data_IF_314417305950
#
_entry.id   IF_314417305950
#
_cell.length_a   1.000
_cell.length_b   1.000
_cell.length_c   1.000
_cell.angle_alpha   90.00
_cell.angle_beta   90.00
_cell.angle_gamma   90.00
#
_symmetry.space_group_name_H-M   'P 1'
#
loop_
_entity.id
_entity.type
_entity.pdbx_description
1 polymer ?
#
# COMPACT_ATOMS: atom_id res chain seq x y z
N UNK A 1 -16.53 -6.66 17.81
CA UNK A 1 -16.93 -5.61 17.34
C UNK A 1 -16.00 -4.61 17.35
N UNK A 2 -15.78 -4.02 15.65
CA UNK A 2 -14.43 -3.25 15.70
C UNK A 2 -13.98 -2.79 14.67
N UNK A 3 -15.16 -1.53 14.38
CA UNK A 3 -15.06 -0.76 13.44
C UNK A 3 -13.78 -0.33 12.96
N UNK A 4 -13.13 -1.20 11.77
CA UNK A 4 -11.95 -0.61 11.47
C UNK A 4 -12.48 0.74 10.55
N UNK A 5 -12.05 2.06 10.72
CA UNK A 5 -11.95 2.92 10.00
C UNK A 5 -11.48 2.76 8.60
N UNK A 6 -12.13 2.61 7.32
CA UNK A 6 -11.18 2.06 6.41
C UNK A 6 -10.71 3.37 5.98
N UNK A 7 -9.08 2.98 5.87
CA UNK A 7 -8.56 4.10 4.95
C UNK A 7 -8.46 4.37 3.89
N UNK A 8 -9.11 5.44 3.18
CA UNK A 8 -9.82 5.37 2.11
C UNK A 8 -8.69 5.27 1.21
N UNK A 9 -8.55 4.25 0.01
CA UNK A 9 -7.68 4.33 -0.68
C UNK A 9 -7.34 5.19 -1.66
N UNK A 10 -6.28 5.86 -2.11
CA UNK A 10 -5.85 7.09 -2.90
C UNK A 10 -5.03 7.21 -3.98
N UNK A 11 -5.14 7.84 -4.77
CA UNK A 11 -4.73 7.45 -6.18
C UNK A 11 -4.43 8.71 -7.00
N UNK A 12 -3.21 9.26 -7.90
CA UNK A 12 -2.50 10.48 -8.45
C UNK A 12 -2.98 10.87 -9.89
N UNK A 13 -2.63 12.19 -9.54
CA UNK A 13 -2.73 12.90 -11.45
C UNK A 13 -2.48 14.00 -10.85
N UNK A 14 -1.31 14.56 -11.22
CA UNK A 14 -1.23 16.17 -11.26
C UNK A 14 0.24 16.22 -11.90
N UNK A 15 -0.27 17.44 -12.80
CA UNK A 15 1.45 17.76 -14.09
C UNK A 15 1.30 19.67 -13.50
N UNK A 16 2.34 19.19 -13.41
CA UNK A 16 3.21 20.76 -12.40
C UNK A 16 4.04 21.43 -13.92
N UNK A 17 3.32 22.18 -14.40
CA UNK A 17 4.13 22.63 -14.93
C UNK A 17 4.77 24.36 -14.31
N UNK A 18 6.43 23.90 -13.98
CA UNK A 18 7.23 25.16 -13.27
C UNK A 18 7.71 26.08 -13.87
N UNK A 19 7.37 27.12 -14.13
CA UNK A 19 7.90 28.48 -14.23
C UNK A 19 9.04 28.50 -13.56
N UNK A 20 10.27 28.45 -14.43
CA UNK A 20 11.47 28.76 -13.83
C UNK A 20 11.90 30.83 -13.47
N UNK A 21 11.81 30.95 -12.40
CA UNK A 21 12.06 32.41 -12.47
C UNK A 21 13.45 32.15 -12.05
N UNK A 22 14.33 32.82 -12.93
CA UNK A 22 16.14 33.28 -13.01
C UNK A 22 16.48 34.06 -12.14
N UNK A 23 17.08 34.13 -11.10
CA UNK A 23 17.46 34.58 -10.33
C UNK A 23 19.09 34.93 -10.81
N UNK A 24 18.93 36.57 -11.10
CA UNK A 24 20.15 36.97 -12.03
C UNK A 24 21.12 37.73 -10.97
N UNK A 25 21.98 36.69 -10.60
CA UNK A 25 23.21 37.42 -9.92
C UNK A 25 24.29 38.05 -10.84
N UNK A 26 24.05 39.10 -10.57
CA UNK A 26 25.52 40.21 -11.76
C UNK A 26 26.66 39.43 -10.47
N UNK A 27 27.51 39.00 -11.79
CA UNK A 27 29.13 39.50 -11.25
C UNK A 27 29.61 39.88 -12.77
N UNK A 28 30.26 40.55 -13.15
CA UNK A 28 30.89 40.51 -14.17
C UNK A 28 32.41 40.12 -14.09
N UNK A 29 31.95 39.41 -15.96
CA UNK A 29 33.93 39.05 -16.66
C UNK A 29 33.94 39.20 -17.62
N UNK A 30 34.10 39.45 -18.53
CA UNK A 30 34.32 40.00 -20.06
C UNK A 30 34.94 38.41 -20.49
N UNK A 31 34.05 37.78 -21.39
CA UNK A 31 34.91 37.30 -22.61
C UNK A 31 34.01 36.22 -23.11
N UNK A 32 33.89 36.87 -24.60
CA UNK A 32 33.88 36.40 -26.55
C UNK A 32 32.74 35.79 -26.10
N UNK A 33 31.80 35.13 -27.10
CA UNK A 33 30.61 34.49 -27.62
C UNK A 33 31.09 32.97 -28.11
N UNK A 34 30.76 32.15 -27.15
CA UNK A 34 30.14 30.97 -27.58
C UNK A 34 29.23 30.77 -27.81
N UNK A 35 28.74 29.73 -29.17
CA UNK A 35 27.78 30.07 -29.33
C UNK A 35 26.47 28.24 -28.19
N UNK A 36 25.60 29.19 -27.55
CA UNK A 36 24.69 28.18 -27.23
C UNK A 36 24.00 27.34 -28.32
N UNK A 37 24.46 25.74 -27.52
CA UNK A 37 22.91 24.95 -27.69
C UNK A 37 21.68 25.55 -27.44
N UNK A 38 20.89 25.22 -28.67
CA UNK A 38 19.92 25.37 -28.55
C UNK A 38 18.99 24.77 -27.25
N UNK A 39 17.80 25.94 -26.28
CA UNK A 39 17.34 24.79 -25.38
C UNK A 39 16.50 23.44 -26.12
N UNK A 40 16.77 22.44 -25.71
CA UNK A 40 16.06 21.36 -26.00
C UNK A 40 14.85 21.37 -25.21
N UNK A 41 13.43 21.86 -25.70
CA UNK A 41 12.32 21.39 -25.11
C UNK A 41 11.98 20.35 -25.21
N UNK A 42 11.66 19.91 -23.02
CA UNK A 42 11.18 18.39 -23.11
C UNK A 42 10.18 18.19 -23.42
N UNK A 43 9.98 16.80 -24.35
CA UNK A 43 8.98 16.33 -24.93
C UNK A 43 7.30 16.77 -24.36
N UNK A 44 6.52 17.38 -24.83
CA UNK A 44 4.98 17.09 -24.35
C UNK A 44 4.71 15.78 -24.29
N UNK A 45 5.02 15.29 -23.27
CA UNK A 45 4.05 13.45 -23.47
C UNK A 45 2.14 14.57 -23.62
N UNK A 46 1.91 14.43 -24.52
CA UNK A 46 0.37 14.15 -24.86
C UNK A 46 -0.19 12.96 -24.26
N UNK A 47 -0.84 13.10 -23.00
CA UNK A 47 -1.66 11.77 -22.65
C UNK A 47 -2.46 11.73 -23.70
N UNK A 48 -2.20 10.35 -24.56
CA UNK A 48 -3.19 9.86 -25.16
C UNK A 48 -4.89 9.60 -24.72
N UNK A 49 -5.53 10.67 -24.80
CA UNK A 49 -6.99 10.06 -23.92
C UNK A 49 -7.50 9.08 -24.86
N UNK A 50 -7.18 7.57 -24.63
CA UNK A 50 -7.86 6.56 -25.00
C UNK A 50 -9.33 7.08 -24.92
N UNK A 51 -10.12 6.94 -26.17
CA UNK A 51 -11.30 7.02 -26.66
C UNK A 51 -11.97 5.96 -25.88
N UNK A 52 -12.21 5.60 -24.58
CA UNK A 52 -12.94 4.88 -24.16
C UNK A 52 -14.56 5.35 -24.63
N UNK A 53 -15.21 4.59 -24.96
CA UNK A 53 -16.72 4.85 -25.15
C UNK A 53 -17.65 5.60 -24.21
N UNK A 54 -17.99 6.45 -24.57
CA UNK A 54 -18.41 7.44 -23.54
C UNK A 54 -19.38 7.02 -22.86
N UNK A 55 -19.91 5.87 -22.44
CA UNK A 55 -20.58 5.30 -21.76
C UNK A 55 -20.02 4.87 -20.31
N UNK A 56 -19.17 4.71 -20.57
CA UNK A 56 -17.52 3.85 -19.44
C UNK A 56 -17.24 5.52 -18.74
N UNK A 57 -17.16 6.46 -19.28
CA UNK A 57 -16.26 7.53 -18.77
C UNK A 57 -17.77 8.17 -18.06
N UNK A 58 -18.94 8.58 -19.06
CA UNK A 58 -19.52 8.82 -17.90
C UNK A 58 -20.10 8.10 -16.71
N UNK A 59 -19.86 6.91 -16.71
CA UNK A 59 -20.29 5.98 -15.65
C UNK A 59 -18.84 6.37 -14.48
N UNK A 60 -17.76 6.19 -14.84
CA UNK A 60 -16.58 6.58 -14.00
C UNK A 60 -16.78 8.38 -13.64
N UNK A 61 -17.14 9.17 -14.60
CA UNK A 61 -17.46 10.37 -13.90
C UNK A 61 -18.89 10.54 -12.62
N UNK A 62 -19.93 10.12 -12.68
CA UNK A 62 -20.84 9.49 -11.85
C UNK A 62 -20.20 8.98 -10.76
N UNK A 63 -19.75 8.08 -10.85
CA UNK A 63 -19.09 7.83 -9.40
C UNK A 63 -17.91 7.74 -9.02
N UNK A 64 -17.24 8.55 -9.58
CA UNK A 64 -15.56 8.66 -9.06
C UNK A 64 -15.76 10.74 -8.70
N UNK A 65 -15.45 11.26 -7.48
CA UNK A 65 -15.44 12.39 -7.81
C UNK A 65 -14.46 13.09 -8.03
N UNK A 66 -14.13 14.11 -8.46
CA UNK A 66 -12.59 14.53 -8.70
C UNK A 66 -12.33 15.28 -7.57
N UNK A 67 -11.05 15.25 -7.18
CA UNK A 67 -10.10 15.99 -6.30
C UNK A 67 -9.11 16.37 -6.87
N UNK A 68 -8.88 17.42 -6.18
CA UNK A 68 -7.74 18.40 -5.88
C UNK A 68 -6.32 17.42 -5.00
N UNK A 69 -5.39 17.14 -5.84
CA UNK A 69 -3.94 15.87 -5.03
C UNK A 69 -2.74 16.54 -5.05
N UNK A 70 -2.29 16.69 -3.99
CA UNK A 70 -0.80 17.73 -4.07
C UNK A 70 0.24 16.84 -3.14
N UNK A 71 0.99 16.88 -3.54
CA UNK A 71 2.31 16.05 -2.47
C UNK A 71 3.02 17.06 -2.35
N UNK A 72 3.24 17.55 -0.75
CA UNK A 72 4.37 18.14 0.02
C UNK A 72 5.44 17.45 0.14
N UNK A 73 7.13 17.69 -0.08
CA UNK A 73 7.94 17.28 0.03
C UNK A 73 8.83 18.01 0.82
N UNK A 74 9.46 17.73 2.11
CA UNK A 74 10.52 18.23 3.15
C UNK A 74 11.37 17.12 3.89
N UNK A 75 12.34 18.08 4.25
CA UNK A 75 13.86 17.03 4.91
C UNK A 75 13.61 17.67 6.56
N UNK A 76 13.04 16.47 7.23
CA UNK A 76 13.14 16.83 8.65
C UNK A 76 14.92 16.77 8.68
N UNK A 77 14.93 17.93 9.60
CA UNK A 77 16.10 18.45 10.27
C UNK A 77 16.76 17.11 11.38
N UNK A 78 18.07 16.63 11.00
CA UNK A 78 18.78 15.65 11.75
C UNK A 78 18.85 15.49 12.94
N UNK A 79 18.63 17.04 13.44
CA UNK A 79 19.03 16.65 15.17
C UNK A 79 17.55 17.61 15.72
N UNK A 80 16.32 17.70 14.95
CA UNK A 80 15.62 17.51 15.61
C UNK A 80 14.58 16.77 16.81
N UNK A 81 14.06 17.67 17.63
CA UNK A 81 13.19 16.23 18.57
C UNK A 81 11.70 16.36 17.57
N UNK A 82 11.58 16.99 16.61
CA UNK A 82 10.01 17.54 15.79
C UNK A 82 9.53 15.58 15.66
N UNK A 83 8.40 15.38 16.40
CA UNK A 83 8.05 14.39 16.36
C UNK A 83 6.32 14.46 15.55
N UNK A 84 5.98 15.77 15.34
CA UNK A 84 4.74 15.87 14.54
C UNK A 84 5.07 17.48 14.01
N UNK A 85 4.37 17.44 12.89
CA UNK A 85 4.23 18.61 11.67
C UNK A 85 3.44 18.80 11.29
N UNK A 86 2.27 20.22 10.87
CA UNK A 86 1.35 20.38 10.80
C UNK A 86 1.63 21.26 9.16
N UNK A 87 1.29 20.81 8.33
CA UNK A 87 1.44 21.39 7.21
C UNK A 87 -0.25 22.34 5.95
N UNK A 88 -0.03 22.80 6.22
CA UNK A 88 -1.45 24.44 5.62
C UNK A 88 -1.32 24.11 4.33
N UNK A 89 -2.56 23.66 3.63
CA UNK A 89 -2.68 23.18 2.23
C UNK A 89 -3.28 24.42 1.95
N UNK A 90 -3.27 25.51 1.18
CA UNK A 90 -4.05 26.93 0.38
C UNK A 90 -4.25 26.35 -0.70
N UNK A 91 -5.27 26.39 -1.59
CA UNK A 91 -5.35 26.27 -3.04
C UNK A 91 -6.75 26.99 -3.46
N UNK A 92 -6.31 27.57 -4.87
CA UNK A 92 -7.08 28.78 -5.68
C UNK A 92 -7.39 28.14 -7.17
N UNK A 93 -8.74 27.96 -7.70
CA UNK A 93 -9.41 27.77 -8.73
C UNK A 93 -8.40 28.64 -10.13
N UNK A 94 -8.02 28.42 -11.01
CA UNK A 94 -7.58 29.16 -12.22
C UNK A 94 -8.52 29.45 -12.76
N UNK A 95 -8.71 30.94 -13.94
CA UNK A 95 -9.31 30.95 -14.64
C UNK A 95 -10.59 31.12 -14.08
N UNK A 96 -10.94 31.40 -13.20
CA UNK A 96 -12.67 31.66 -12.67
C UNK A 96 -13.10 32.79 -13.65
N UNK A 97 -13.98 33.14 -14.01
CA UNK A 97 -15.16 34.28 -14.16
C UNK A 97 -16.02 34.65 -13.82
N UNK A 98 -16.01 35.89 -13.26
CA UNK A 98 -16.71 36.32 -12.03
C UNK A 98 -16.40 35.97 -10.42
N UNK A 99 -17.94 35.88 -9.59
CA UNK A 99 -17.19 35.78 -8.61
C UNK A 99 -17.16 34.39 -8.01
N UNK A 100 -16.06 33.93 -7.19
CA UNK A 100 -15.78 32.82 -6.61
C UNK A 100 -16.67 31.81 -6.06
N UNK A 101 -16.94 30.65 -6.58
CA UNK A 101 -18.57 30.23 -5.83
C UNK A 101 -18.05 28.84 -4.58
N UNK A 102 -18.32 28.66 -4.11
CA UNK A 102 -18.14 27.63 -2.82
C UNK A 102 -17.23 26.37 -3.51
N UNK A 103 -16.46 25.67 -3.57
CA UNK A 103 -15.74 24.85 -3.74
C UNK A 103 -14.38 25.39 -5.12
N UNK A 104 -14.25 26.74 -5.25
CA UNK A 104 -13.27 27.66 -6.24
C UNK A 104 -12.25 28.03 -5.16
N UNK A 105 -12.00 28.24 -3.84
CA UNK A 105 -10.87 27.82 -2.69
C UNK A 105 -11.31 26.88 -1.76
N UNK A 106 -10.01 26.77 -1.34
CA UNK A 106 -9.64 25.80 0.03
C UNK A 106 -8.75 25.96 1.05
N UNK A 107 -9.02 25.53 2.09
CA UNK A 107 -8.01 25.71 3.42
C UNK A 107 -7.94 24.14 3.80
N UNK A 108 -6.88 23.78 4.17
CA UNK A 108 -6.68 22.15 4.62
C UNK A 108 -5.36 22.15 5.30
N UNK A 109 -5.31 21.56 6.73
CA UNK A 109 -4.26 21.30 7.96
C UNK A 109 -3.93 19.88 8.12
N UNK A 110 -3.20 19.43 7.42
CA UNK A 110 -3.06 18.21 7.42
C UNK A 110 -1.54 17.66 9.08
N UNK A 111 -1.86 17.07 9.98
CA UNK A 111 -1.31 17.02 10.70
C UNK A 111 -0.42 15.63 10.79
N UNK A 112 1.21 15.34 10.35
CA UNK A 112 1.56 13.97 10.53
C UNK A 112 2.45 13.83 11.68
N UNK A 113 1.91 12.86 12.49
CA UNK A 113 2.80 12.17 13.50
C UNK A 113 4.00 11.70 13.52
N UNK A 114 4.78 10.98 14.47
CA UNK A 114 6.00 9.92 14.13
C UNK A 114 6.81 10.56 13.12
N UNK A 115 7.16 11.46 12.83
CA UNK A 115 8.60 12.03 12.19
C UNK A 115 9.70 11.48 12.76
N UNK A 116 10.33 10.59 12.35
CA UNK A 116 11.72 10.49 12.64
C UNK A 116 12.69 11.54 12.24
N UNK A 117 14.00 11.93 12.92
CA UNK A 117 14.73 12.75 12.61
C UNK A 117 15.65 11.82 11.84
N UNK A 118 16.28 12.57 10.60
CA UNK A 118 17.55 12.02 10.13
C UNK A 118 16.58 10.83 9.02
N UNK A 119 15.29 10.96 9.25
CA UNK A 119 14.83 9.72 8.04
C UNK A 119 14.45 10.29 7.03
N UNK A 120 15.43 10.98 6.50
CA UNK A 120 15.32 11.64 5.01
C UNK A 120 14.13 12.08 4.25
N UNK A 121 13.97 12.55 3.12
CA UNK A 121 12.85 13.23 2.61
C UNK A 121 11.22 12.56 3.14
N UNK A 122 10.81 13.38 3.72
CA UNK A 122 9.44 12.72 3.86
C UNK A 122 8.26 13.66 2.72
N UNK A 123 7.50 12.61 2.38
CA UNK A 123 6.52 13.66 1.08
C UNK A 123 4.81 13.20 1.75
N UNK A 124 4.11 14.26 1.85
CA UNK A 124 2.95 14.92 2.73
C UNK A 124 2.20 14.14 1.02
N UNK A 125 0.67 13.52 1.21
CA UNK A 125 0.15 13.34 -0.12
C UNK A 125 -1.72 13.96 0.24
N UNK A 126 -1.76 14.95 0.36
CA UNK A 126 -3.29 15.49 0.68
C UNK A 126 -4.08 15.40 -0.35
N UNK A 127 -5.54 15.02 -0.64
CA UNK A 127 -6.75 14.83 -1.31
C UNK A 127 -7.93 16.38 -1.08
N UNK A 128 -7.88 16.61 -1.71
CA UNK A 128 -9.11 17.44 -1.01
C UNK A 128 -10.20 17.23 -2.02
N UNK A 129 -11.16 17.11 -1.52
CA UNK A 129 -12.62 16.48 -1.96
C UNK A 129 -13.60 17.50 -1.74
N UNK A 130 -14.77 17.57 -2.81
CA UNK A 130 -15.72 18.91 -2.67
C UNK A 130 -15.28 20.33 -3.54
N UNK A 131 -14.43 19.93 -4.29
CA UNK A 131 -13.37 20.88 -5.30
C UNK A 131 -14.20 20.84 -6.52
N UNK A 132 -14.39 22.21 -7.28
CA UNK A 132 -14.98 22.10 -8.67
C UNK A 132 -14.02 21.92 -9.55
N UNK A 133 -13.96 21.39 -10.42
CA UNK A 133 -13.16 20.98 -11.84
C UNK A 133 -11.99 22.06 -12.36
N UNK A 134 -11.00 21.76 -12.74
CA UNK A 134 -10.18 22.46 -13.71
C UNK A 134 -9.16 22.50 -13.23
N UNK A 135 -8.21 23.86 -13.34
CA UNK A 135 -6.80 23.93 -12.81
C UNK A 135 -7.06 24.96 -11.84
N UNK A 136 -6.02 24.42 -10.45
CA UNK A 136 -5.57 25.22 -9.40
C UNK A 136 -4.06 25.67 -9.14
N UNK A 137 -4.02 26.61 -8.38
CA UNK A 137 -2.62 26.83 -8.20
C UNK A 137 -2.96 26.30 -6.14
N UNK A 138 -2.27 25.91 -5.75
CA UNK A 138 -1.90 25.17 -4.45
C UNK A 138 -0.84 25.53 -3.68
N UNK A 139 -0.63 26.15 -2.92
CA UNK A 139 0.25 26.81 -1.41
C UNK A 139 0.35 25.68 -0.55
N UNK A 140 1.69 25.43 -0.18
CA UNK A 140 1.91 24.37 1.09
C UNK A 140 2.89 25.11 2.06
N UNK A 141 2.39 25.12 3.35
CA UNK A 141 3.16 26.11 4.33
C UNK A 141 3.28 24.98 5.69
N UNK A 142 5.02 25.00 6.09
CA UNK A 142 4.75 24.30 7.10
C UNK A 142 4.16 25.18 8.50
N UNK A 143 3.43 24.66 8.98
CA UNK A 143 2.99 25.74 10.47
C UNK A 143 3.99 25.21 11.05
N UNK A 144 4.66 26.41 12.45
CA UNK A 144 5.18 26.38 13.40
C UNK A 144 4.50 25.10 14.73
N UNK A 145 5.18 24.27 14.80
CA UNK A 145 4.88 23.74 16.22
C UNK A 145 4.86 24.68 17.32
N UNK A 146 4.06 25.26 17.94
CA UNK A 146 3.82 25.95 18.99
C UNK A 146 3.66 24.85 19.99
N UNK A 147 4.89 24.51 20.84
CA UNK A 147 5.11 24.19 22.03
C UNK A 147 5.46 24.94 23.49
N UNK A 148 4.10 24.56 23.85
CA UNK A 148 3.88 25.58 24.93
C UNK A 148 5.06 25.63 26.10
N UNK A 149 5.77 25.00 26.22
CA UNK A 149 6.37 24.58 27.42
C UNK A 149 7.95 25.58 26.44
N UNK A 150 7.96 25.53 25.58
CA UNK A 150 9.30 26.62 25.44
C UNK A 150 9.93 27.60 25.31
N UNK A 151 9.61 27.82 26.17
CA UNK A 151 10.28 29.48 26.58
C UNK A 151 11.42 29.78 26.01
N UNK A 152 12.30 29.51 24.58
CA UNK A 152 13.17 30.08 24.46
C UNK A 152 13.59 30.49 23.25
N UNK A 153 13.94 31.55 22.93
CA UNK A 153 14.24 32.35 21.54
C UNK A 153 15.24 31.56 21.03
N UNK A 154 15.15 29.95 20.35
CA UNK A 154 15.33 29.24 19.34
C UNK A 154 15.47 29.18 18.43
N UNK A 155 16.26 30.01 17.16
CA UNK A 155 15.78 30.11 15.64
C UNK A 155 15.34 28.98 15.24
N UNK A 156 14.00 28.78 14.91
CA UNK A 156 13.41 27.92 14.25
C UNK A 156 13.92 27.21 12.92
N UNK A 157 14.03 25.98 12.52
CA UNK A 157 14.69 25.16 12.14
C UNK A 157 13.58 25.95 10.39
N UNK A 158 14.79 26.69 9.82
CA UNK A 158 14.33 26.51 8.47
C UNK A 158 13.96 25.09 7.70
N UNK A 159 13.01 24.52 7.48
CA UNK A 159 12.83 23.32 6.75
C UNK A 159 12.22 24.10 4.82
N UNK A 160 13.41 23.79 4.40
CA UNK A 160 13.22 23.99 2.94
C UNK A 160 12.19 23.08 2.49
N UNK A 161 10.81 23.99 2.05
CA UNK A 161 9.87 23.19 1.45
C UNK A 161 10.00 22.93 -0.11
N UNK A 162 9.74 22.00 -0.71
CA UNK A 162 9.79 21.71 -1.91
C UNK A 162 8.90 20.97 -2.24
N UNK A 163 7.63 21.59 -3.57
CA UNK A 163 6.43 20.48 -3.88
C UNK A 163 8.06 19.64 -5.00
N UNK A 164 7.47 18.14 -5.09
CA UNK A 164 8.21 17.42 -5.91
C UNK A 164 7.26 16.35 -6.70
N UNK A 165 7.71 16.30 -8.15
CA UNK A 165 7.29 15.40 -8.99
C UNK A 165 8.45 14.32 -9.07
N UNK A 166 7.50 13.24 -8.30
CA UNK A 166 8.73 11.91 -8.61
C UNK A 166 8.44 11.29 -10.28
N UNK A 167 9.51 10.83 -10.20
CA UNK A 167 9.25 9.73 -11.98
C UNK A 167 10.47 8.38 -11.39
N UNK A 168 9.90 7.72 -11.84
CA UNK A 168 10.48 6.20 -11.95
C UNK A 168 12.07 6.47 -12.47
N UNK A 169 12.38 7.56 -12.98
CA UNK A 169 14.02 7.81 -13.19
C UNK A 169 14.41 8.71 -12.83
N UNK A 170 13.82 9.76 -12.13
CA UNK A 170 14.37 11.03 -11.59
C UNK A 170 13.51 11.75 -10.48
N UNK A 171 14.34 11.50 -9.31
CA UNK A 171 13.92 12.51 -8.22
C UNK A 171 14.17 14.06 -8.92
N UNK A 172 12.68 14.54 -8.95
CA UNK A 172 12.75 16.25 -9.31
C UNK A 172 12.28 16.44 -8.32
N UNK A 173 12.98 17.45 -7.52
CA UNK A 173 12.52 18.57 -6.54
C UNK A 173 12.47 19.60 -7.31
N UNK A 174 11.48 20.03 -7.70
CA UNK A 174 10.99 21.74 -7.84
C UNK A 174 10.91 22.82 -6.57
N UNK A 175 11.69 23.28 -6.27
CA UNK A 175 11.54 24.40 -4.96
C UNK A 175 10.72 25.66 -5.60
N UNK A 176 9.34 25.87 -4.61
CA UNK A 176 8.79 26.92 -5.03
C UNK A 176 7.55 26.55 -3.73
N UNK A 177 6.93 27.58 -3.04
CA UNK A 177 6.25 27.18 -2.07
C UNK A 177 4.51 27.06 -2.81
N UNK A 178 4.18 27.16 -4.06
CA UNK A 178 3.12 27.07 -4.50
C UNK A 178 3.14 25.99 -6.55
N UNK A 179 2.41 25.45 -6.43
CA UNK A 179 2.05 24.61 -7.63
C UNK A 179 0.98 24.34 -8.48
N UNK A 180 1.04 24.67 -9.77
CA UNK A 180 -0.35 24.01 -10.57
C UNK A 180 -0.92 22.86 -10.43
N UNK A 181 -1.70 22.51 -10.29
CA UNK A 181 -2.36 21.68 -10.40
C UNK A 181 -3.65 21.60 -10.69
N UNK A 182 -4.36 20.22 -11.70
CA UNK A 182 -5.29 19.92 -12.19
C UNK A 182 -6.18 19.18 -11.62
N UNK A 183 -7.62 19.06 -11.19
CA UNK A 183 -8.42 17.92 -10.56
C UNK A 183 -8.53 17.06 -11.42
N UNK A 184 -8.66 15.73 -10.41
CA UNK A 184 -8.14 14.25 -11.20
C UNK A 184 -9.40 13.76 -10.48
N UNK A 185 -9.63 12.33 -11.56
CA UNK A 185 -10.84 11.60 -10.99
C UNK A 185 -9.91 10.68 -9.17
N UNK A 186 -10.99 10.66 -8.46
CA UNK A 186 -9.92 9.81 -7.00
C UNK A 186 -9.97 8.88 -7.24
N UNK A 187 -10.03 7.69 -7.97
CA UNK A 187 -9.19 6.42 -7.99
C UNK A 187 -7.89 6.87 -8.77
N UNK A 188 -7.79 7.72 -9.36
CA UNK A 188 -6.19 7.95 -10.33
C UNK A 188 -5.18 8.64 -9.25
N UNK A 189 -5.47 9.38 -8.69
CA UNK A 189 -4.71 10.11 -7.51
C UNK A 189 -3.48 8.65 -7.06
N UNK A 190 -2.31 9.41 -7.52
CA UNK A 190 -0.97 8.25 -7.40
C UNK A 190 -0.15 9.09 -5.81
N UNK A 191 -0.14 8.46 -4.60
CA UNK A 191 1.19 8.85 -3.90
C UNK A 191 2.57 8.52 -4.30
N UNK A 192 3.76 9.12 -4.11
CA UNK A 192 4.83 8.41 -4.14
C UNK A 192 5.26 7.36 -3.62
N UNK A 193 5.76 6.07 -4.73
CA UNK A 193 6.08 4.89 -4.37
C UNK A 193 4.73 3.94 -4.36
N UNK A 194 3.42 4.55 -4.77
CA UNK A 194 2.26 3.59 -5.06
C UNK A 194 1.97 3.40 -6.40
N UNK A 195 1.63 2.03 -6.48
CA UNK A 195 1.90 1.54 -7.88
C UNK A 195 0.19 1.12 -8.53
N UNK A 196 -0.27 1.99 -8.88
CA UNK A 196 -1.89 1.18 -8.80
C UNK A 196 -2.33 -0.42 -9.56
N UNK A 197 -3.22 -0.92 -9.13
CA UNK A 197 -3.33 -2.03 -9.80
C UNK A 197 -2.10 -2.91 -9.29
N UNK A 198 -1.30 -2.64 -8.64
CA UNK A 198 -0.30 -3.87 -8.38
C UNK A 198 -0.55 -4.71 -6.99
N UNK A 199 -1.57 -4.62 -6.39
CA UNK A 199 -2.10 -5.75 -5.65
C UNK A 199 -3.41 -6.96 -6.31
N UNK A 200 -3.67 -6.39 -6.93
CA UNK A 200 -4.91 -7.02 -7.72
C UNK A 200 -4.06 -7.74 -8.78
N UNK A 201 -2.98 -7.36 -9.47
CA UNK A 201 -1.95 -8.10 -10.39
C UNK A 201 -1.32 -9.07 -9.48
N UNK A 202 -0.27 -9.07 -8.16
CA UNK A 202 0.18 -10.00 -7.71
C UNK A 202 -0.85 -10.85 -6.94
N UNK A 203 -1.77 -10.10 -6.42
CA UNK A 203 -2.38 -11.25 -6.02
C UNK A 203 -3.35 -12.86 -6.83
N UNK A 204 -3.25 -12.16 -8.39
CA UNK A 204 -4.00 -13.39 -9.43
C UNK A 204 -2.67 -13.96 -9.69
N UNK A 205 -1.51 -13.16 -9.50
CA UNK A 205 -0.26 -13.64 -9.95
C UNK A 205 0.48 -14.97 -8.74
N UNK A 206 -0.37 -14.52 -6.97
CA UNK A 206 0.08 -15.41 -6.62
C UNK A 206 -0.62 -16.85 -5.98
N UNK A 207 -2.04 -16.38 -6.51
CA UNK A 207 -3.23 -17.56 -6.84
C UNK A 207 -2.65 -18.43 -8.39
N UNK A 208 -2.21 -18.35 -8.85
CA UNK A 208 -2.35 -19.09 -10.39
C UNK A 208 -0.75 -19.36 -10.01
N UNK A 209 0.70 -19.16 -9.44
CA UNK A 209 1.84 -19.57 -8.71
C UNK A 209 1.11 -20.84 -7.51
N UNK A 210 0.31 -20.50 -6.69
CA UNK A 210 -0.34 -21.35 -5.40
C UNK A 210 -0.52 -22.31 -6.34
N UNK A 211 -1.88 -22.40 -7.20
CA UNK A 211 -2.17 -23.24 -8.36
C UNK A 211 -0.69 -24.12 -8.65
N UNK A 212 -0.24 -23.75 -9.40
CA UNK A 212 0.33 -24.58 -10.50
C UNK A 212 1.49 -25.18 -9.07
N UNK A 213 1.72 -24.55 -8.04
CA UNK A 213 2.79 -25.66 -6.72
C UNK A 213 1.58 -26.37 -6.28
N UNK A 214 0.32 -26.16 -6.35
CA UNK A 214 -0.10 -27.16 -5.87
C UNK A 214 -0.26 -28.84 -6.84
N UNK A 215 -0.27 -27.90 -7.75
CA UNK A 215 -0.83 -29.02 -8.90
C UNK A 215 0.63 -30.72 -9.44
N UNK A 216 1.83 -29.54 -8.71
CA UNK A 216 2.90 -30.15 -8.97
C UNK A 216 3.12 -31.16 -7.88
N UNK A 217 2.77 -30.71 -6.65
CA UNK A 217 2.99 -31.67 -5.46
C UNK A 217 1.55 -32.94 -5.43
N UNK A 218 0.33 -32.56 -6.25
CA UNK A 218 -0.27 -33.50 -6.89
C UNK A 218 -0.24 -34.69 -7.52
N UNK A 219 0.40 -34.00 -8.54
CA UNK A 219 1.28 -35.05 -9.32
C UNK A 219 2.02 -36.06 -9.14
N UNK A 220 3.11 -35.66 -8.37
CA UNK A 220 3.79 -36.45 -7.07
C UNK A 220 3.13 -37.32 -5.99
N UNK A 221 2.06 -36.69 -5.72
CA UNK A 221 1.42 -37.79 -4.56
C UNK A 221 -0.06 -38.70 -5.32
N UNK A 222 -0.61 -38.86 -6.33
CA UNK A 222 -1.09 -39.92 -7.27
C UNK A 222 -2.55 -39.78 -7.01
N UNK A 223 -2.87 -38.03 -6.58
CA UNK A 223 -3.90 -37.60 -6.38
C UNK A 223 -4.69 -37.19 -7.54
N UNK A 224 -5.95 -36.94 -7.55
CA UNK A 224 -7.10 -36.95 -8.54
C UNK A 224 -7.11 -35.55 -9.06
N UNK A 225 -6.13 -34.81 -9.58
CA UNK A 225 -5.95 -33.50 -9.84
C UNK A 225 -6.68 -32.60 -10.09
N UNK A 226 -7.81 -32.97 -11.01
CA UNK A 226 -9.11 -32.43 -11.13
C UNK A 226 -9.81 -32.10 -10.09
N UNK A 227 -10.16 -33.01 -8.74
CA UNK A 227 -11.04 -32.72 -7.81
C UNK A 227 -10.40 -31.99 -7.09
N UNK A 228 -8.61 -32.07 -6.70
CA UNK A 228 -8.07 -30.85 -6.17
C UNK A 228 -8.46 -29.47 -6.15
N UNK A 229 -7.92 -29.56 -7.67
CA UNK A 229 -7.93 -28.28 -8.14
C UNK A 229 -9.37 -27.78 -8.01
N UNK A 230 -10.43 -28.02 -8.56
CA UNK A 230 -12.05 -27.79 -8.37
C UNK A 230 -12.21 -27.60 -6.78
N UNK A 231 -11.74 -27.85 -5.82
CA UNK A 231 -11.74 -27.63 -4.70
C UNK A 231 -11.03 -26.25 -4.21
N UNK A 232 -9.83 -26.52 -4.58
CA UNK A 232 -9.07 -24.96 -5.09
C UNK A 232 -9.74 -23.94 -4.97
N UNK A 233 -9.99 -23.84 -6.25
CA UNK A 233 -10.36 -22.87 -6.88
C UNK A 233 -11.77 -22.36 -6.85
N UNK A 234 -13.01 -23.19 -6.64
CA UNK A 234 -14.03 -22.85 -5.81
C UNK A 234 -14.16 -22.21 -4.34
N UNK A 235 -13.52 -23.11 -3.81
CA UNK A 235 -13.32 -22.47 -2.14
C UNK A 235 -12.67 -20.54 -2.52
N UNK A 236 -11.78 -20.56 -3.64
CA UNK A 236 -11.07 -19.00 -3.41
C UNK A 236 -12.08 -18.23 -3.99
N UNK A 237 -13.07 -18.78 -5.00
CA UNK A 237 -14.01 -18.02 -5.86
C UNK A 237 -15.68 -17.84 -4.33
N UNK A 238 -15.58 -19.08 -3.41
CA UNK A 238 -16.11 -19.03 -2.38
C UNK A 238 -16.02 -17.93 -1.56
N UNK A 239 -14.85 -17.75 -1.40
CA UNK A 239 -13.96 -16.47 -0.26
C UNK A 239 -13.73 -15.61 -1.06
N UNK A 240 -13.57 -14.83 -2.27
CA UNK A 240 -13.97 -13.84 -3.40
C UNK A 240 -15.50 -13.56 -2.48
N UNK A 241 -16.51 -14.45 -3.20
CA UNK A 241 -18.19 -13.56 -2.70
C UNK A 241 -18.14 -13.54 -1.42
N UNK A 242 -17.69 -14.22 -0.43
CA UNK A 242 -18.00 -14.19 0.76
C UNK A 242 -17.09 -13.20 1.51
N UNK A 243 -15.83 -12.38 0.83
CA UNK A 243 -15.58 -11.27 0.89
C UNK A 243 -15.86 -10.08 0.65
N UNK A 244 -16.75 -9.97 -0.30
CA UNK A 244 -17.82 -9.04 -0.79
C UNK A 244 -19.00 -9.37 -0.09
N UNK A 245 -19.30 -10.06 0.10
CA UNK A 245 -20.49 -9.92 0.66
C UNK A 245 -20.64 -9.91 2.33
N UNK A 246 -19.67 -9.50 3.01
CA UNK A 246 -19.83 -9.89 4.39
C UNK A 246 -19.10 -7.91 4.24
N UNK A 247 -18.60 -7.72 3.52
CA UNK A 247 -18.17 -6.33 3.17
C UNK A 247 -19.33 -5.25 3.23
N UNK A 248 -20.28 -5.94 2.42
CA UNK A 248 -21.74 -5.30 2.07
C UNK A 248 -22.67 -5.08 3.22
N UNK A 249 -22.65 -6.43 3.81
CA UNK A 249 -23.36 -6.34 5.09
C UNK A 249 -23.04 -5.70 6.25
N UNK A 250 -21.28 -5.44 6.77
CA UNK A 250 -20.95 -4.39 7.48
C UNK A 250 -21.46 -2.98 7.27
N UNK A 251 -21.12 -2.67 5.88
CA UNK A 251 -21.16 -1.00 5.41
C UNK A 251 -22.63 -0.87 4.98
N UNK A 252 -23.73 -1.80 5.32
CA UNK A 252 -25.07 -1.35 4.50
C UNK A 252 -25.68 -0.12 4.34
N UNK A 253 -25.41 1.28 5.69
CA UNK A 253 -25.65 2.28 5.28
C UNK A 253 -24.90 3.13 4.25
N UNK A 254 -24.16 2.71 3.96
CA UNK A 254 -22.77 3.56 3.22
C UNK A 254 -22.53 2.58 1.88
N UNK A 255 -23.61 2.79 0.82
CA UNK A 255 -23.25 1.47 -0.16
C UNK A 255 -21.93 2.03 -1.17
N UNK A 256 -20.95 1.99 -0.83
CA UNK A 256 -19.74 1.83 -1.33
C UNK A 256 -18.75 0.03 -1.84
N UNK A 257 -18.61 0.43 -2.97
CA UNK A 257 -18.41 -1.00 -3.45
C UNK A 257 -16.79 -1.30 -2.94
N UNK A 258 -16.20 -0.30 -2.63
CA UNK A 258 -14.83 0.07 -2.81
C UNK A 258 -14.12 -1.04 -1.43
N UNK A 259 -14.42 -1.85 -0.95
CA UNK A 259 -13.95 -2.33 -0.13
C UNK A 259 -14.19 -4.01 -0.30
N UNK A 260 -13.01 -4.88 0.95
CA UNK A 260 -13.09 -6.37 0.69
C UNK A 260 -12.82 -6.41 2.58
N UNK A 261 -13.54 -7.57 3.08
CA UNK A 261 -13.37 -8.14 4.54
C UNK A 261 -12.62 -9.42 3.86
N UNK A 262 -11.38 -9.60 4.79
CA UNK A 262 -10.60 -10.49 4.92
C UNK A 262 -11.67 -11.90 5.89
N UNK A 263 -11.98 -11.49 6.92
CA UNK A 263 -12.87 -11.98 7.57
C UNK A 263 -14.17 -13.06 6.40
N UNK A 264 -14.87 -12.09 6.29
CA UNK A 264 -15.55 -12.83 5.26
C UNK A 264 -14.80 -13.72 3.96
N UNK A 265 -14.05 -13.19 3.26
CA UNK A 265 -12.85 -13.94 2.47
C UNK A 265 -12.96 -15.76 3.33
N UNK A 266 -12.42 -15.48 4.36
CA UNK A 266 -11.80 -16.39 5.09
C UNK A 266 -13.06 -17.58 5.52
N UNK A 267 -13.81 -16.68 5.95
CA UNK A 267 -15.90 -17.37 6.01
C UNK A 267 -15.97 -18.44 4.81
N UNK A 268 -16.06 -17.79 3.71
CA UNK A 268 -16.52 -18.49 2.76
C UNK A 268 -15.86 -19.20 1.84
N UNK A 269 -14.65 -19.31 2.19
CA UNK A 269 -13.18 -20.45 1.80
C UNK A 269 -13.85 -21.65 2.73
N UNK A 270 -13.39 -21.33 3.85
CA UNK A 270 -13.91 -22.67 5.25
C UNK A 270 -15.87 -23.08 5.06
N UNK A 271 -16.21 -22.52 4.66
CA UNK A 271 -17.34 -23.48 4.27
C UNK A 271 -17.88 -24.07 3.05
N UNK A 272 -16.91 -23.56 1.98
CA UNK A 272 -17.30 -24.23 0.81
C UNK A 272 -16.46 -25.44 0.52
N UNK A 273 -14.75 -25.34 1.16
CA UNK A 273 -13.60 -26.30 1.18
C UNK A 273 -14.22 -27.80 1.40
N UNK A 274 -14.47 -27.33 2.88
CA UNK A 274 -14.95 -28.77 3.70
C UNK A 274 -15.89 -29.65 3.14
N UNK A 275 -16.92 -28.88 2.13
CA UNK A 275 -18.00 -29.73 1.47
C UNK A 275 -17.96 -30.32 0.15
N UNK A 276 -16.62 -29.57 -1.08
CA UNK A 276 -16.44 -29.75 -1.90
C UNK A 276 -15.15 -31.14 -1.47
N UNK A 277 -14.70 -30.98 -0.74
CA UNK A 277 -13.24 -32.18 -0.08
C UNK A 277 -14.27 -33.39 0.39
N UNK A 278 -15.72 -33.52 0.85
CA UNK A 278 -16.19 -34.31 1.19
C UNK A 278 -17.30 -34.89 0.00
N UNK A 279 -18.04 -34.05 -0.77
CA UNK A 279 -18.53 -34.08 -2.01
C UNK A 279 -17.62 -34.58 -3.14
N UNK A 280 -16.68 -34.41 -3.07
CA UNK A 280 -15.49 -35.44 -3.78
C UNK A 280 -14.42 -36.36 -3.61
N UNK A 281 -14.66 -36.79 -2.33
CA UNK A 281 -13.76 -37.75 -1.76
C UNK A 281 -12.64 -37.13 -2.08
N UNK A 282 -12.14 -36.00 -1.93
CA UNK A 282 -10.59 -36.20 -1.63
C UNK A 282 -10.32 -36.18 0.05
N UNK A 283 -8.43 -37.01 0.52
CA UNK A 283 -8.02 -36.97 1.53
C UNK A 283 -7.96 -35.48 1.89
N UNK A 284 -8.37 -35.17 2.96
CA UNK A 284 -8.60 -33.58 3.40
C UNK A 284 -6.82 -33.74 4.03
N UNK A 285 -6.15 -34.56 4.75
CA UNK A 285 -4.64 -34.47 4.77
C UNK A 285 -3.92 -34.37 3.80
N UNK A 286 -3.89 -34.78 2.67
CA UNK A 286 -3.19 -34.69 1.75
C UNK A 286 -3.81 -33.56 0.70
N UNK A 287 -5.19 -33.01 0.81
CA UNK A 287 -5.47 -31.80 0.14
C UNK A 287 -4.65 -30.62 1.20
N UNK A 288 -4.67 -30.66 2.87
CA UNK A 288 -4.12 -29.82 3.54
C UNK A 288 -2.91 -29.66 2.65
N UNK A 289 -1.76 -30.74 2.87
CA UNK A 289 -0.59 -30.56 3.14
C UNK A 289 -0.11 -30.43 1.15
N UNK A 290 -1.23 -30.68 0.34
CA UNK A 290 -0.70 -29.75 -0.94
C UNK A 290 -0.48 -28.86 -1.11
N UNK A 291 -1.91 -27.87 -0.39
CA UNK A 291 -1.93 -26.78 -0.35
C UNK A 291 -1.36 -25.88 0.16
N UNK A 292 0.06 -26.39 1.52
CA UNK A 292 0.24 -25.50 2.15
C UNK A 292 1.69 -25.06 1.76
N UNK A 293 2.57 -25.41 0.73
CA UNK A 293 3.48 -24.74 -0.01
C UNK A 293 2.99 -23.59 -0.99
N UNK A 294 1.44 -24.40 -1.45
CA UNK A 294 0.94 -23.64 -2.71
C UNK A 294 0.29 -22.23 -1.73
N UNK A 295 -0.15 -22.02 -0.48
CA UNK A 295 -0.58 -21.06 -0.22
C UNK A 295 0.13 -20.13 0.39
N UNK A 296 2.16 -20.72 0.78
CA UNK A 296 2.72 -19.81 1.26
C UNK A 296 3.41 -18.76 0.09
N UNK A 297 3.71 -19.61 -1.24
CA UNK A 297 4.34 -19.12 -1.98
C UNK A 297 3.52 -17.83 -2.68
N UNK A 298 2.29 -18.31 -3.01
CA UNK A 298 1.00 -17.82 -3.06
C UNK A 298 1.25 -16.10 -2.39
N UNK A 299 1.24 -16.22 -0.98
CA UNK A 299 0.73 -15.37 -0.36
C UNK A 299 2.31 -14.32 -0.16
N UNK A 300 3.16 -15.12 -0.41
CA UNK A 300 4.79 -14.41 -0.70
C UNK A 300 4.69 -13.78 -1.79
N UNK A 301 4.12 -13.65 -2.77
CA UNK A 301 3.77 -12.74 -4.15
C UNK A 301 2.96 -11.81 -3.73
N UNK A 302 1.66 -12.26 -3.26
CA UNK A 302 0.55 -11.42 -2.30
C UNK A 302 0.87 -10.02 -1.08
N UNK A 303 2.68 -10.44 -0.41
CA UNK A 303 2.61 -9.21 0.07
C UNK A 303 3.71 -8.08 -0.59
N UNK A 304 4.20 -8.32 -1.82
CA UNK A 304 5.02 -7.87 -2.41
C UNK A 304 3.73 -6.42 -3.11
N UNK A 305 2.48 -7.05 -3.38
CA UNK A 305 1.74 -6.27 -3.70
C UNK A 305 0.94 -5.55 -3.00
N UNK A 306 1.04 -5.77 -1.05
CA UNK A 306 1.17 -4.86 -0.04
C UNK A 306 2.13 -3.94 -0.21
N UNK A 307 3.18 -4.31 -0.94
CA UNK A 307 4.64 -3.10 -0.68
C UNK A 307 4.20 -2.38 -1.61
N UNK A 308 4.09 -2.42 -2.79
CA UNK A 308 3.82 -1.58 -4.05
C UNK A 308 2.29 -0.45 -4.12
N UNK A 309 1.27 -1.24 -2.96
CA UNK A 309 -0.08 -0.85 -2.89
C UNK A 309 0.49 0.53 -1.98
N UNK A 310 1.07 0.43 -0.71
CA UNK A 310 1.35 1.43 0.33
C UNK A 310 0.27 0.88 1.71
N UNK A 311 -0.07 -0.53 1.25
CA UNK A 311 -0.73 -0.94 2.84
C UNK A 311 -0.18 -1.85 3.69
N UNK A 312 -0.38 -1.59 4.93
CA UNK A 312 0.78 -2.57 5.90
C UNK A 312 2.00 -2.03 6.52
N UNK A 313 1.96 -0.95 6.37
CA UNK A 313 3.67 -0.33 6.25
C UNK A 313 4.22 -0.48 7.66
N UNK A 314 5.13 -0.44 7.45
CA UNK A 314 6.16 -0.38 8.61
C UNK A 314 6.41 0.77 9.23
N UNK A 315 7.21 1.15 10.65
CA UNK A 315 7.19 2.63 11.33
C UNK A 315 8.33 3.10 10.56
N UNK A 316 8.09 4.67 10.69
CA UNK A 316 8.89 5.53 10.20
C UNK A 316 10.58 5.30 11.16
N UNK A 317 11.55 4.96 10.09
CA UNK A 317 12.75 4.92 10.69
C UNK A 317 14.40 5.24 9.94
N UNK A 318 15.21 5.69 10.95
CA UNK A 318 16.25 6.12 10.46
C UNK A 318 17.44 4.81 9.88
N UNK A 319 17.19 3.75 10.32
CA UNK A 319 17.71 2.85 10.14
C UNK A 319 18.54 2.61 8.71
N UNK A 320 19.79 2.36 8.36
CA UNK A 320 20.18 1.80 7.62
C UNK A 320 19.46 0.89 6.25
N UNK A 321 18.66 0.01 7.40
CA UNK A 321 17.84 -1.31 6.08
C UNK A 321 16.35 -0.74 6.27
N UNK A 322 16.27 0.53 6.21
CA UNK A 322 14.44 1.17 6.07
C UNK A 322 14.60 1.13 4.76
N UNK A 323 13.29 1.33 4.34
CA UNK A 323 12.99 1.58 1.96
C UNK A 323 12.37 2.24 2.40
N UNK A 324 12.69 3.52 1.97
CA UNK A 324 11.39 4.82 1.22
C UNK A 324 10.20 3.93 0.82
N UNK A 325 9.47 3.95 1.55
CA UNK A 325 7.78 3.87 0.97
C UNK A 325 7.09 4.62 1.70
N UNK A 326 5.23 4.57 0.73
CA UNK A 326 4.74 5.06 0.89
C UNK A 326 3.66 4.25 1.72
N UNK A 327 2.82 4.59 3.09
CA UNK A 327 1.56 4.47 3.48
C UNK A 327 0.29 4.76 2.72
N UNK A 328 0.38 4.90 1.56
CA UNK A 328 -1.28 5.62 0.55
C UNK A 328 -0.87 7.14 1.10
N UNK A 329 -0.32 7.98 2.39
CA UNK A 329 -0.50 9.15 2.40
C UNK A 329 0.94 9.80 2.70
N UNK A 330 1.58 8.94 3.53
CA UNK A 330 2.88 9.58 3.74
C UNK A 330 4.08 8.74 3.33
N UNK A 331 5.00 9.25 2.48
CA UNK A 331 6.31 8.73 2.21
C UNK A 331 7.49 8.88 2.96
N UNK A 332 8.07 8.09 3.71
CA UNK A 332 9.22 8.17 4.25
C UNK A 332 10.00 6.75 4.38
N UNK A 333 11.35 6.82 4.99
CA UNK A 333 12.05 5.60 5.04
C UNK A 333 11.55 4.90 6.34
N UNK A 334 10.81 3.06 5.80
CA UNK A 334 10.32 2.96 6.70
C UNK A 334 10.83 1.14 6.91
N UNK A 335 10.48 0.43 8.13
CA UNK A 335 10.93 -0.79 8.47
C UNK A 335 10.46 -1.54 7.02
N UNK A 336 10.80 -2.24 6.34
CA UNK A 336 9.97 -2.79 5.05
C UNK A 336 9.37 -3.88 5.75
N UNK A 337 8.36 -4.20 6.68
CA UNK A 337 7.81 -4.91 7.03
C UNK A 337 7.03 -6.00 6.12
N UNK A 338 6.50 -5.83 5.17
CA UNK A 338 5.87 -6.47 3.77
C UNK A 338 6.76 -7.09 3.42
N UNK A 339 8.15 -7.14 2.75
CA UNK A 339 9.45 -7.43 2.03
C UNK A 339 9.66 -8.66 2.96
N UNK A 340 10.08 -8.42 4.38
CA UNK A 340 10.67 -8.87 5.64
C UNK A 340 9.40 -10.25 5.29
N UNK A 341 7.90 -10.07 5.68
CA UNK A 341 7.22 -11.47 5.17
C UNK A 341 6.85 -11.92 4.34
N UNK A 342 7.01 -11.27 3.55
CA UNK A 342 6.88 -11.96 1.88
C UNK A 342 8.19 -12.47 1.73
N UNK A 343 9.43 -12.62 2.23
CA UNK A 343 10.89 -13.00 2.05
C UNK A 343 10.53 -14.75 3.24
N UNK A 344 9.70 -14.29 4.46
CA UNK A 344 9.76 -15.35 5.21
C UNK A 344 8.79 -16.59 5.03
N UNK A 345 7.80 -15.92 4.91
CA UNK A 345 6.91 -16.64 3.83
C UNK A 345 7.11 -17.41 2.90
N UNK A 346 8.00 -17.10 2.12
CA UNK A 346 8.79 -17.83 0.65
C UNK A 346 9.37 -18.66 1.28
N UNK A 347 10.73 -18.33 2.48
CA UNK A 347 11.06 -19.23 2.93
C UNK A 347 10.38 -20.66 3.52
N UNK A 348 8.91 -20.71 4.16
CA UNK A 348 8.55 -21.06 5.22
C UNK A 348 7.74 -22.16 3.70
N UNK A 349 7.54 -21.34 2.48
CA UNK A 349 6.73 -22.27 1.10
C UNK A 349 7.96 -22.97 0.74
N UNK A 350 8.96 -22.68 0.30
CA UNK A 350 10.02 -23.82 -0.03
C UNK A 350 10.47 -24.96 0.81
N UNK A 351 10.55 -24.40 2.12
CA UNK A 351 11.04 -25.49 2.94
C UNK A 351 9.54 -26.40 2.99
N UNK A 352 8.22 -25.98 2.90
CA UNK A 352 7.30 -27.32 3.20
C UNK A 352 7.03 -27.66 1.52
N UNK A 353 7.42 -26.89 0.65
CA UNK A 353 7.51 -27.96 -0.67
C UNK A 353 8.64 -29.26 -0.72
N UNK A 354 9.77 -28.56 -0.22
CA UNK A 354 10.79 -29.78 -0.22
C UNK A 354 10.43 -30.68 0.92
N UNK A 355 9.78 -30.61 1.60
CA UNK A 355 9.47 -31.72 2.47
C UNK A 355 8.21 -32.24 2.62
N UNK A 356 6.94 -31.81 1.25
CA UNK A 356 6.03 -32.69 0.69
C UNK A 356 6.67 -33.44 -0.17
N UNK A 357 7.57 -33.25 -1.47
CA UNK A 357 7.92 -33.70 -1.99
C UNK A 357 8.54 -34.97 -1.74
N UNK A 358 9.39 -34.72 -0.28
CA UNK A 358 10.28 -35.17 -0.16
C UNK A 358 9.60 -36.85 0.44
N UNK A 359 8.70 -36.74 1.31
CA UNK A 359 8.11 -37.39 2.42
C UNK A 359 7.06 -37.57 1.82
N UNK A 360 6.11 -37.40 0.90
CA UNK A 360 4.37 -37.08 0.29
C UNK A 360 3.78 -36.95 1.66
N UNK A 361 2.32 -36.60 1.38
CA UNK A 361 1.51 -35.71 2.44
C UNK A 361 1.50 -36.67 3.67
N UNK A 362 1.65 -36.24 4.82
CA UNK A 362 1.40 -36.27 5.96
C UNK A 362 -0.03 -36.15 6.93
N UNK A 363 -0.95 -36.10 6.27
CA UNK A 363 -2.16 -35.77 7.27
C UNK A 363 -2.84 -34.89 7.42
N UNK A 364 -2.05 -33.68 6.76
CA UNK A 364 -2.11 -32.02 7.36
C UNK A 364 -1.12 -31.63 7.73
N UNK A 365 -0.01 -32.36 8.26
CA UNK A 365 0.75 -31.90 9.66
C UNK A 365 1.70 -30.37 8.41
N UNK A 366 2.35 -31.44 7.26
CA UNK A 366 3.11 -29.85 6.72
C UNK A 366 1.87 -28.69 6.85
N UNK A 367 0.89 -28.89 6.46
CA UNK A 367 -0.31 -27.44 6.44
C UNK A 367 -0.05 -26.87 7.85
N UNK A 368 -0.25 -27.30 9.22
CA UNK A 368 -0.25 -27.27 10.49
C UNK A 368 1.15 -26.73 10.74
N UNK A 369 2.18 -27.31 10.66
CA UNK A 369 3.70 -26.62 10.61
C UNK A 369 3.80 -25.44 10.32
N UNK A 370 3.26 -25.26 8.72
CA UNK A 370 3.30 -24.15 7.88
C UNK A 370 2.45 -22.62 8.30
N UNK A 371 1.36 -23.25 8.61
CA UNK A 371 0.05 -21.91 9.34
C UNK A 371 1.12 -21.29 10.48
N UNK A 372 1.46 -22.62 11.67
CA UNK A 372 1.64 -22.56 12.55
C UNK A 372 3.49 -21.04 13.27
N UNK A 373 4.30 -21.58 12.18
CA UNK A 373 5.51 -20.61 11.86
C UNK A 373 5.37 -19.69 10.88
N UNK A 374 4.15 -19.43 9.99
CA UNK A 374 3.55 -18.00 9.66
C UNK A 374 3.16 -17.42 10.65
N UNK A 375 2.03 -17.99 12.11
CA UNK A 375 1.59 -17.16 12.79
C UNK A 375 2.47 -16.74 13.63
N UNK A 376 3.29 -17.62 14.00
CA UNK A 376 4.34 -16.90 15.09
C UNK A 376 5.43 -15.85 14.13
N UNK A 377 6.05 -15.72 13.59
CA UNK A 377 6.45 -14.99 12.05
C UNK A 377 5.45 -13.70 12.48
N UNK A 378 4.54 -13.75 11.96
CA UNK A 378 3.81 -12.65 11.75
C UNK A 378 3.10 -12.21 13.05
N UNK A 379 3.02 -12.22 14.19
CA UNK A 379 2.95 -12.12 15.47
C UNK A 379 4.21 -10.45 15.93
N UNK A 380 5.49 -11.51 15.52
CA UNK A 380 6.56 -10.74 15.41
C UNK A 380 6.68 -8.97 14.70
N UNK A 381 6.66 -9.14 13.39
CA UNK A 381 6.34 -8.76 12.09
C UNK A 381 5.22 -7.50 12.45
N UNK A 382 4.04 -8.15 13.17
CA UNK A 382 3.04 -6.99 13.56
C UNK A 382 3.34 -5.81 14.16
N UNK A 383 4.49 -5.97 15.50
CA UNK A 383 4.77 -5.21 15.75
C UNK A 383 5.69 -3.99 15.67
N UNK A 384 6.59 -4.23 14.30
CA UNK A 384 6.64 -3.35 13.73
C UNK A 384 6.38 -2.63 12.86
N UNK A 385 4.79 -2.76 12.40
CA UNK A 385 3.99 -1.90 11.82
C UNK A 385 3.35 -0.54 12.61
N UNK A 386 3.47 0.28 11.41
CA UNK A 386 2.62 1.42 11.97
C UNK A 386 1.47 1.83 12.50
N UNK A 387 0.48 0.21 12.03
CA UNK A 387 -0.62 0.66 12.66
C UNK A 387 -0.78 -0.12 14.23
N UNK A 388 -1.34 0.64 14.86
CA UNK A 388 -1.52 0.40 16.43
C UNK A 388 -2.58 -1.02 16.17
N UNK A 389 -1.94 -1.70 16.97
CA UNK A 389 -2.92 -3.10 17.54
C UNK A 389 -4.36 -2.88 18.12
N UNK A 390 -5.38 -3.15 18.24
CA UNK A 390 -6.62 -2.57 18.98
C UNK A 390 -6.53 -3.40 19.98
N UNK A 391 -5.84 -4.63 20.33
CA UNK A 391 -5.76 -5.39 21.76
C UNK A 391 -4.35 -5.51 21.99
N UNK A 392 -3.99 -5.26 22.71
CA UNK A 392 -2.51 -5.54 23.33
C UNK A 392 -2.49 -7.31 23.99
N UNK A 393 -3.42 -7.57 24.30
CA UNK A 393 -3.66 -8.70 25.07
C UNK A 393 -3.59 -10.00 23.82
N UNK A 394 -3.95 -9.42 22.92
CA UNK A 394 -4.74 -11.41 21.90
C UNK A 394 -3.32 -11.39 20.92
N UNK A 395 -2.47 -10.65 20.76
CA UNK A 395 -1.06 -11.37 20.36
C UNK A 395 -0.35 -12.36 20.90
N UNK A 396 0.12 -12.28 22.24
CA UNK A 396 0.43 -13.19 23.31
C UNK A 396 -0.47 -14.75 23.35
N UNK A 397 -2.07 -14.42 23.21
CA UNK A 397 -2.43 -15.49 23.17
C UNK A 397 -2.59 -16.23 22.12
N UNK A 398 -2.33 -15.74 20.56
CA UNK A 398 -2.13 -16.12 19.17
C UNK A 398 -0.98 -16.98 19.40
N UNK A 399 0.30 -16.39 20.02
CA UNK A 399 1.75 -16.69 19.60
C UNK A 399 1.49 -17.92 20.39
N UNK A 400 0.87 -18.21 21.79
CA UNK A 400 0.98 -19.24 22.55
C UNK A 400 0.27 -20.20 22.04
N UNK A 401 -1.05 -20.29 21.41
CA UNK A 401 -1.59 -20.70 20.63
C UNK A 401 -1.24 -21.51 19.35
N UNK A 402 -0.61 -20.52 18.45
CA UNK A 402 0.56 -21.58 17.58
C UNK A 402 1.34 -22.07 17.79
N UNK A 403 2.08 -21.90 19.48
CA UNK A 403 3.41 -22.35 19.61
C UNK A 403 3.09 -23.56 20.14
N UNK A 404 1.82 -23.80 20.69
CA UNK A 404 1.10 -25.31 21.25
C UNK A 404 0.67 -26.13 20.23
N UNK A 405 0.34 -25.75 18.97
CA UNK A 405 -0.15 -26.15 17.96
C UNK A 405 0.95 -26.96 17.24
N UNK A 406 1.71 -26.16 17.23
CA UNK A 406 3.56 -26.59 16.34
C UNK A 406 4.17 -27.52 17.46
N UNK A 407 4.16 -27.32 18.59
CA UNK A 407 4.79 -28.84 19.60
C UNK A 407 3.84 -29.70 19.35
N UNK A 408 2.30 -29.80 19.29
CA UNK A 408 1.54 -30.74 19.45
C UNK A 408 1.97 -31.76 18.19
N UNK A 409 1.54 -30.86 16.78
CA UNK A 409 2.08 -31.59 15.50
C UNK A 409 3.18 -31.86 15.49
N UNK A 410 4.31 -31.74 16.18
CA UNK A 410 5.93 -32.04 15.96
C UNK A 410 5.67 -33.45 16.54
N UNK A 411 4.95 -33.55 17.96
CA UNK A 411 5.22 -34.87 18.78
C UNK A 411 4.72 -35.63 17.72
N UNK A 412 3.08 -35.83 17.41
CA UNK A 412 2.33 -36.62 16.62
C UNK A 412 3.38 -36.93 15.24
N UNK A 413 4.37 -36.41 14.95
CA UNK A 413 4.95 -36.80 13.82
C UNK A 413 6.04 -37.56 14.55
N UNK A 414 6.82 -37.46 15.10
CA UNK A 414 7.36 -38.11 16.21
C UNK A 414 7.30 -39.40 16.62
N UNK A 415 5.47 -38.97 16.98
CA UNK A 415 5.07 -40.61 17.38
C UNK A 415 4.51 -41.45 16.57
N UNK A 416 4.24 -40.90 15.00
CA UNK A 416 4.11 -41.67 13.99
C UNK A 416 4.75 -42.64 12.77
#
# INVERSE_FOLDING_TARGET
MLLSKSASETIWCGRAKGSRQVSQKRSGRRNSPRRSPAPLTPPVIASTQASSSGALQSFVERTAPEVVAVTYWFNPPAESTIHSVTIKFVGRRLNVTGLRKHGDEFSHDETIDGIVAGSGPVAVTVKIREVNPGEWTVRANLLPVIDPKSHGQGSQPVISVFPAAWSWRHWRVSAGPSAPVSTCLFPFVRPPAVILGSWAVLVVTGIVLALLTQSLVISTAGLAMGHVLAVSLFSVLGGVVGGKAWYLVLHRRNRRWDGWAVQGFVTGFVLVAPLLLLLLNVPVGAFLDASAPALMLGLAIGRLGCFFTGCCAGRPSASRWAVWSSNRSVGVHRVPTQLMESALVFLVGLTSLGAVLRYGPQHGTFFVAAVAVYTLVRQFLLRLREERRQSEQGAPLVAIAAGLILFIDLVVVMLV
#
